data_IF_194715596808
#
_entry.id   IF_194715596808
#
_cell.length_a   1.000
_cell.length_b   1.000
_cell.length_c   1.000
_cell.angle_alpha   90.00
_cell.angle_beta   90.00
_cell.angle_gamma   90.00
#
_symmetry.space_group_name_H-M   'P 1'
#
loop_
_entity.id
_entity.type
_entity.pdbx_description
1 polymer ?
#
# COMPACT_ATOMS: atom_id res chain seq x y z
N UNK A 1 -19.57 1.55 -4.77
CA UNK A 1 -19.50 2.81 -5.57
C UNK A 1 -18.23 2.58 -6.72
N UNK A 2 -17.03 2.03 -6.20
CA UNK A 2 -15.99 1.73 -7.07
C UNK A 2 -16.09 1.22 -8.26
N UNK A 3 -16.69 0.09 -8.10
CA UNK A 3 -17.35 -1.17 -9.28
C UNK A 3 -18.26 -0.25 -10.29
N UNK A 4 -18.80 0.42 -10.29
CA UNK A 4 -19.19 1.70 -10.86
C UNK A 4 -18.64 2.50 -12.18
N UNK A 5 -17.49 3.15 -11.02
CA UNK A 5 -16.71 4.40 -11.29
C UNK A 5 -15.57 3.87 -12.59
N UNK A 6 -15.24 2.70 -11.77
CA UNK A 6 -14.34 1.95 -13.31
C UNK A 6 -14.28 1.34 -14.09
N UNK A 7 -15.74 1.49 -14.75
CA UNK A 7 -16.85 0.89 -16.04
C UNK A 7 -17.05 2.18 -16.29
N UNK A 8 -16.70 3.83 -16.17
CA UNK A 8 -16.93 4.44 -17.21
C UNK A 8 -15.79 4.61 -18.08
N UNK A 9 -15.89 5.22 -19.23
CA UNK A 9 -15.17 4.89 -20.09
C UNK A 9 -13.81 5.75 -20.51
N UNK A 10 -13.25 6.47 -19.50
CA UNK A 10 -12.18 6.95 -18.83
C UNK A 10 -11.04 5.77 -18.71
N UNK A 11 -11.62 4.75 -18.12
CA UNK A 11 -10.77 3.59 -17.46
C UNK A 11 -10.93 2.45 -18.22
N UNK A 12 -11.58 2.52 -19.44
CA UNK A 12 -11.52 1.51 -20.46
C UNK A 12 -9.71 0.83 -20.97
N UNK A 13 -8.79 1.66 -20.72
CA UNK A 13 -7.38 1.34 -20.75
C UNK A 13 -7.12 0.54 -19.71
N UNK A 14 -7.50 0.13 -18.65
CA UNK A 14 -7.64 -0.66 -17.67
C UNK A 14 -7.84 -2.15 -17.75
N UNK A 15 -7.18 -3.37 -18.00
CA UNK A 15 -7.55 -4.61 -18.12
C UNK A 15 -8.13 -4.87 -17.02
N UNK A 16 -9.49 -6.44 -17.35
CA UNK A 16 -10.30 -6.04 -16.38
C UNK A 16 -9.57 -7.51 -15.39
N UNK A 17 -8.75 -8.07 -15.15
CA UNK A 17 -8.40 -8.07 -14.49
C UNK A 17 -7.53 -7.00 -13.43
N UNK A 18 -7.42 -6.43 -13.73
CA UNK A 18 -6.81 -4.96 -12.91
C UNK A 18 -8.04 -4.17 -12.59
N UNK A 19 -9.16 -4.60 -12.74
CA UNK A 19 -10.37 -3.75 -12.56
C UNK A 19 -10.54 -4.39 -11.50
N UNK A 20 -10.55 -6.07 -11.76
CA UNK A 20 -11.35 -6.94 -10.12
C UNK A 20 -10.06 -6.25 -9.40
N UNK A 21 -9.28 -6.80 -9.23
CA UNK A 21 -7.73 -5.84 -8.30
C UNK A 21 -8.02 -4.79 -7.46
N UNK A 22 -9.01 -3.50 -8.02
CA UNK A 22 -8.65 -2.38 -7.99
C UNK A 22 -10.26 -2.88 -7.23
N UNK A 23 -11.01 -3.12 -7.31
CA UNK A 23 -12.65 -3.28 -6.88
C UNK A 23 -12.14 -4.01 -5.49
N UNK A 24 -11.45 -5.10 -5.38
CA UNK A 24 -11.36 -5.93 -4.48
C UNK A 24 -10.71 -5.91 -3.54
N UNK A 25 -9.31 -4.70 -3.67
CA UNK A 25 -8.62 -4.53 -2.90
C UNK A 25 -9.53 -3.37 -2.23
N UNK A 26 -10.14 -2.10 -2.71
CA UNK A 26 -10.63 -0.90 -2.23
C UNK A 26 -12.01 -2.05 -1.25
N UNK A 27 -12.90 -2.53 -1.74
CA UNK A 27 -13.32 -2.88 -0.88
C UNK A 27 -13.34 -3.95 0.42
N UNK A 28 -12.32 -4.41 0.35
CA UNK A 28 -10.97 -5.21 1.31
C UNK A 28 -10.88 -3.77 2.17
N UNK A 29 -10.74 -2.83 1.99
CA UNK A 29 -9.61 -1.77 3.23
C UNK A 29 -11.17 -1.20 3.01
N UNK A 30 -12.47 -1.10 2.66
CA UNK A 30 -13.66 -0.42 3.08
C UNK A 30 -14.32 -1.42 4.53
N UNK A 31 -14.01 -2.62 4.12
CA UNK A 31 -14.27 -3.88 5.32
C UNK A 31 -13.62 -3.31 6.81
N UNK A 32 -12.20 -2.67 6.40
CA UNK A 32 -11.38 -2.07 7.41
C UNK A 32 -12.06 -1.16 8.35
N UNK A 33 -12.54 0.10 7.26
CA UNK A 33 -12.68 1.53 7.63
C UNK A 33 -12.08 2.00 7.44
N UNK A 34 -11.02 2.09 5.85
CA UNK A 34 -10.57 3.33 5.13
C UNK A 34 -11.31 3.37 3.55
N UNK A 35 -11.24 3.86 3.81
CA UNK A 35 -11.87 4.47 2.19
C UNK A 35 -10.66 5.33 1.06
N UNK A 36 -10.95 5.51 0.09
CA UNK A 36 -10.49 5.97 -1.04
C UNK A 36 -11.16 7.81 -1.14
N UNK A 37 -12.20 8.03 -0.40
CA UNK A 37 -12.91 8.97 -0.57
C UNK A 37 -13.68 9.22 -1.80
N UNK A 38 -13.82 7.95 -2.47
CA UNK A 38 -15.23 8.25 -3.41
C UNK A 38 -14.75 8.97 -4.46
N UNK A 39 -12.98 9.58 -4.91
CA UNK A 39 -12.50 9.84 -6.24
C UNK A 39 -11.17 9.24 -6.52
N UNK A 40 -11.60 8.90 -8.23
CA UNK A 40 -10.18 8.53 -8.15
C UNK A 40 -10.03 9.17 -8.87
N UNK A 41 -8.42 9.92 -8.25
CA UNK A 41 -7.81 11.04 -8.62
C UNK A 41 -6.41 10.95 -9.72
N UNK A 42 -5.57 12.05 -10.27
CA UNK A 42 -4.89 11.74 -10.97
C UNK A 42 -3.89 11.42 -10.30
N UNK A 43 -2.91 10.59 -11.47
CA UNK A 43 -1.71 9.93 -10.55
C UNK A 43 -0.29 10.63 -9.89
N UNK A 44 -0.52 11.93 -10.41
CA UNK A 44 0.85 13.08 -10.29
C UNK A 44 2.09 11.90 -10.34
N UNK A 45 3.02 12.08 -11.60
CA UNK A 45 4.38 11.70 -11.92
C UNK A 45 4.25 10.25 -11.74
N UNK A 46 3.51 8.86 -11.23
CA UNK A 46 3.26 7.50 -11.49
C UNK A 46 2.54 7.14 -12.05
N UNK A 47 1.75 7.66 -12.52
CA UNK A 47 0.33 7.47 -13.39
C UNK A 47 -0.49 7.76 -14.03
N UNK A 48 -1.39 7.81 -14.54
CA UNK A 48 -2.55 8.79 -14.89
C UNK A 48 -3.56 8.78 -14.28
N UNK A 49 -3.86 7.73 -13.15
CA UNK A 49 -4.74 7.95 -12.55
C UNK A 49 -4.23 6.98 -10.88
N UNK A 50 -5.06 7.31 -9.72
CA UNK A 50 -4.86 7.05 -8.45
C UNK A 50 -5.99 7.04 -7.25
N UNK A 51 -5.62 5.79 -7.04
CA UNK A 51 -6.76 5.84 -5.44
C UNK A 51 -5.94 6.20 -4.10
N UNK A 52 -6.54 6.77 -2.96
CA UNK A 52 -5.81 7.72 -2.22
C UNK A 52 -6.59 7.04 -0.93
N UNK A 53 -6.03 5.79 -0.33
CA UNK A 53 -6.51 5.12 0.97
C UNK A 53 -6.44 6.19 2.18
N UNK A 54 -7.49 6.45 2.98
CA UNK A 54 -7.25 6.97 4.41
C UNK A 54 -8.62 6.66 5.35
N UNK A 55 -8.20 6.18 6.70
CA UNK A 55 -9.51 6.31 7.34
C UNK A 55 -10.26 7.03 7.17
N UNK A 56 -11.81 5.93 7.58
CA UNK A 56 -12.67 6.78 7.52
C UNK A 56 -13.19 7.62 8.30
N UNK A 57 -13.81 8.37 8.50
CA UNK A 57 -14.26 9.65 9.44
C UNK A 57 -13.43 9.65 10.58
N UNK A 58 -12.33 10.08 9.69
CA UNK A 58 -10.88 10.17 10.86
C UNK A 58 -10.44 11.43 10.35
N UNK A 59 -10.44 12.57 11.54
CA UNK A 59 -9.43 13.90 11.14
C UNK A 59 -8.07 14.20 11.03
N UNK A 60 -7.33 13.12 10.55
CA UNK A 60 -5.98 12.83 10.41
C UNK A 60 -6.31 12.44 8.70
N UNK A 61 -5.40 13.00 8.06
CA UNK A 61 -5.90 12.91 6.24
C UNK A 61 -4.72 11.95 6.27
N UNK A 62 -3.88 11.31 6.92
CA UNK A 62 -3.03 9.88 6.63
C UNK A 62 -3.25 9.35 5.74
N UNK A 63 -2.42 8.79 4.88
CA UNK A 63 -2.30 8.26 3.61
C UNK A 63 -2.27 7.05 4.56
N UNK A 64 -2.69 5.77 3.97
CA UNK A 64 -2.20 4.43 4.07
C UNK A 64 -1.97 3.31 3.24
N UNK A 65 -3.32 3.42 2.17
CA UNK A 65 -2.18 3.13 0.84
C UNK A 65 -2.61 4.27 -0.45
N UNK A 66 -1.81 3.76 -1.14
CA UNK A 66 -2.40 3.75 -2.82
C UNK A 66 -2.09 3.33 -3.57
N UNK A 67 -3.62 2.67 -4.80
CA UNK A 67 -3.24 2.39 -5.73
C UNK A 67 -3.03 3.28 -7.32
N UNK A 68 -2.02 3.55 -8.13
CA UNK A 68 -1.35 3.72 -8.56
C UNK A 68 -2.11 3.08 -10.36
N UNK A 69 -3.03 3.39 -11.25
CA UNK A 69 -3.05 3.02 -12.10
C UNK A 69 -2.05 3.61 -13.35
N UNK A 70 -1.40 3.01 -13.84
CA UNK A 70 -0.36 3.49 -15.61
C UNK A 70 -1.38 2.62 -16.71
N UNK A 71 -0.79 2.94 -18.23
CA UNK A 71 -1.22 2.66 -19.06
C UNK A 71 -1.14 0.91 -19.03
N UNK A 72 -0.45 0.18 -18.22
CA UNK A 72 -0.14 -1.40 -18.72
C UNK A 72 0.10 -2.11 -17.69
N UNK A 73 -0.56 -1.35 -16.22
CA UNK A 73 0.29 -1.87 -14.73
C UNK A 73 -0.93 -0.92 -14.12
N UNK A 74 -1.26 -1.66 -12.27
CA UNK A 74 -1.20 -1.77 -11.53
C UNK A 74 0.53 -1.11 -10.90
N UNK A 75 0.27 -0.30 -9.67
CA UNK A 75 1.14 -0.19 -8.62
C UNK A 75 0.49 -0.25 -7.41
N UNK A 76 0.37 -1.32 -6.70
CA UNK A 76 -0.10 -0.76 -4.95
C UNK A 76 1.10 -0.14 -4.37
N UNK A 77 0.61 0.63 -3.21
CA UNK A 77 1.81 0.66 -2.47
C UNK A 77 1.02 1.15 -1.17
N UNK A 78 1.76 0.31 -0.02
CA UNK A 78 1.05 0.69 1.52
C UNK A 78 2.00 1.68 1.93
N UNK A 79 1.69 2.50 2.75
CA UNK A 79 2.50 3.28 4.05
C UNK A 79 2.45 2.57 5.26
N UNK A 80 3.99 2.21 5.24
CA UNK A 80 3.99 1.56 6.46
C UNK A 80 5.20 2.24 7.55
N UNK A 81 4.92 2.37 8.77
CA UNK A 81 5.77 2.73 10.10
C UNK A 81 6.58 1.63 11.03
N UNK A 82 7.06 1.91 11.97
CA UNK A 82 7.45 1.27 12.69
C UNK A 82 8.07 0.22 12.05
N UNK A 83 8.10 -0.31 11.32
CA UNK A 83 8.22 -1.95 10.50
C UNK A 83 9.14 -3.03 11.43
N UNK A 84 10.39 -2.19 11.64
CA UNK A 84 11.08 -3.50 12.97
C UNK A 84 10.02 -4.35 13.88
N UNK A 85 8.84 -3.09 14.40
CA UNK A 85 7.79 -3.67 15.23
C UNK A 85 7.34 -5.32 14.49
N UNK A 86 7.49 -5.26 13.32
CA UNK A 86 6.53 -6.34 12.49
C UNK A 86 7.26 -7.36 12.20
N UNK A 87 8.79 -7.63 12.57
CA UNK A 87 9.93 -8.55 11.80
C UNK A 87 9.61 -9.88 11.88
N UNK A 88 8.55 -10.60 13.17
CA UNK A 88 8.11 -11.67 12.79
C UNK A 88 7.28 -11.83 11.67
N UNK A 89 6.56 -11.10 11.96
CA UNK A 89 5.09 -11.31 10.47
C UNK A 89 5.74 -11.16 9.33
N UNK A 90 7.00 -10.30 8.61
CA UNK A 90 7.70 -9.97 7.15
C UNK A 90 8.39 -11.34 7.49
N UNK A 91 9.46 -11.49 8.29
CA UNK A 91 9.83 -13.13 8.11
C UNK A 91 8.96 -14.36 7.82
N UNK A 92 8.45 -14.54 8.12
CA UNK A 92 7.39 -15.44 8.03
C UNK A 92 6.20 -15.31 6.39
N UNK A 93 6.04 -14.04 5.87
CA UNK A 93 5.69 -13.82 4.78
C UNK A 93 6.10 -14.79 3.46
N UNK A 94 5.28 -14.64 2.54
CA UNK A 94 5.79 -15.21 1.19
C UNK A 94 6.81 -14.24 0.87
N UNK A 95 8.00 -14.53 0.25
CA UNK A 95 8.79 -13.80 -0.64
C UNK A 95 8.74 -12.37 -1.36
N UNK A 96 7.23 -12.75 -2.04
CA UNK A 96 6.73 -11.75 -2.68
C UNK A 96 6.50 -10.31 -1.24
N UNK A 97 5.96 -10.72 0.06
CA UNK A 97 6.14 -9.75 0.32
C UNK A 97 7.15 -9.51 0.92
N UNK A 98 7.73 -10.32 1.52
CA UNK A 98 9.07 -9.91 2.30
C UNK A 98 10.02 -8.93 1.57
N UNK A 99 10.00 -9.71 -0.15
CA UNK A 99 11.15 -8.63 -0.83
C UNK A 99 10.82 -7.10 -0.72
N UNK A 100 9.82 -6.82 -0.91
CA UNK A 100 9.22 -5.17 -0.76
C UNK A 100 10.21 -4.83 0.36
N UNK A 101 10.12 -5.27 1.46
CA UNK A 101 10.92 -4.91 2.45
C UNK A 101 12.50 -5.08 2.84
N UNK A 102 12.76 -6.19 2.44
CA UNK A 102 14.77 -6.85 2.20
C UNK A 102 15.41 -6.57 0.88
N UNK A 103 14.54 -6.75 -0.56
CA UNK A 103 15.17 -6.28 -1.46
C UNK A 103 15.30 -5.06 -1.89
N UNK A 104 16.47 -4.93 -3.27
CA UNK A 104 17.25 -3.79 -3.68
C UNK A 104 15.95 -2.60 -3.71
N UNK A 105 15.05 -2.79 -4.36
CA UNK A 105 14.10 -2.04 -4.50
C UNK A 105 13.81 -0.74 -3.36
N UNK A 106 14.12 0.53 -4.13
CA UNK A 106 14.22 1.57 -2.68
C UNK A 106 14.63 2.02 -2.16
N UNK A 107 16.18 1.16 -2.31
CA UNK A 107 17.32 1.65 -1.45
C UNK A 107 17.29 2.94 -1.41
N UNK A 108 17.71 3.09 -0.22
CA UNK A 108 18.06 4.91 -0.18
C UNK A 108 19.65 4.91 -0.44
N UNK A 109 19.80 6.03 -1.57
CA UNK A 109 20.68 6.38 -2.27
C UNK A 109 21.47 7.67 -1.27
N UNK A 110 21.68 7.61 -0.71
CA UNK A 110 21.91 9.15 0.20
C UNK A 110 21.89 10.67 -0.50
N UNK A 111 20.31 10.31 -1.46
CA UNK A 111 20.55 11.80 -2.63
C UNK A 111 20.52 13.09 -1.55
N UNK A 112 20.31 13.30 -0.73
CA UNK A 112 19.86 14.24 0.17
C UNK A 112 21.07 14.68 1.76
N UNK A 113 21.93 13.55 1.60
CA UNK A 113 22.95 13.85 2.62
C UNK A 113 21.89 12.69 3.69
N UNK A 114 22.95 12.87 5.16
CA UNK A 114 22.49 11.36 6.27
C UNK A 114 21.32 12.02 6.80
N UNK A 115 20.83 13.24 6.85
CA UNK A 115 19.75 14.28 7.68
C UNK A 115 18.50 13.75 6.55
N UNK A 116 18.14 12.83 5.33
CA UNK A 116 17.08 12.88 5.01
C UNK A 116 15.70 12.49 5.30
N UNK A 117 15.07 13.47 5.83
CA UNK A 117 13.43 13.38 6.35
C UNK A 117 12.76 12.27 5.60
N UNK A 118 13.20 11.71 4.77
CA UNK A 118 12.57 10.52 3.76
C UNK A 118 13.29 9.21 3.38
N UNK A 119 14.44 9.10 4.26
CA UNK A 119 14.62 7.99 4.46
C UNK A 119 14.01 7.47 5.64
N UNK A 120 13.78 5.86 5.53
CA UNK A 120 13.62 5.10 6.66
C UNK A 120 14.55 3.87 6.96
N UNK A 121 14.68 3.87 8.17
CA UNK A 121 15.83 2.94 8.74
C UNK A 121 14.97 1.92 9.31
N UNK A 122 15.05 0.69 9.56
CA UNK A 122 14.55 -0.64 9.98
C UNK A 122 15.28 -1.74 9.96
N UNK A 123 14.76 -2.69 10.60
CA UNK A 123 15.75 -4.01 10.77
C UNK A 123 14.48 -4.93 11.02
N UNK A 124 15.28 -5.68 9.85
CA UNK A 124 14.40 -7.15 9.68
C UNK A 124 15.06 -8.68 9.63
N UNK A 125 15.05 -9.43 10.35
CA UNK A 125 16.25 -10.64 11.01
C UNK A 125 17.69 -10.21 11.30
N UNK A 126 17.72 -9.15 12.18
CA UNK A 126 19.16 -8.46 12.01
C UNK A 126 20.08 -7.76 11.61
N UNK A 127 19.19 -7.65 10.25
CA UNK A 127 19.86 -7.36 9.14
C UNK A 127 19.23 -5.61 9.20
N UNK A 128 20.11 -4.33 9.04
CA UNK A 128 19.51 -3.39 8.80
C UNK A 128 19.15 -2.71 7.84
N UNK A 129 18.39 -2.31 7.20
CA UNK A 129 17.56 -1.61 5.94
C UNK A 129 17.47 0.23 6.17
N UNK A 130 18.43 0.83 5.25
CA UNK A 130 17.68 2.05 4.43
C UNK A 130 17.03 2.04 3.34
N UNK A 131 15.85 2.40 3.11
CA UNK A 131 14.83 3.05 2.15
C UNK A 131 14.38 4.29 2.05
N UNK A 132 14.20 4.35 0.90
CA UNK A 132 13.63 6.06 0.46
C UNK A 132 12.06 5.86 0.80
N UNK A 133 11.48 6.40 1.32
CA UNK A 133 10.18 6.77 1.36
C UNK A 133 9.33 7.09 0.45
N UNK A 134 10.22 7.36 -0.77
CA UNK A 134 9.66 7.98 -2.43
C UNK A 134 8.80 6.51 -2.77
N UNK A 135 9.52 5.67 -2.67
CA UNK A 135 9.67 4.45 -3.25
C UNK A 135 9.61 3.08 -2.73
N UNK A 136 9.49 3.26 -1.47
CA UNK A 136 8.79 2.00 -0.50
C UNK A 136 7.75 1.73 -0.15
N UNK A 137 7.46 -0.05 -0.44
CA UNK A 137 6.27 -0.69 -0.16
C UNK A 137 5.34 -0.78 -1.51
N UNK A 138 6.12 -1.07 -1.92
CA UNK A 138 5.52 -0.92 -3.94
C UNK A 138 5.40 -2.31 -4.23
N UNK A 139 3.70 -2.89 -4.53
CA UNK A 139 3.89 -4.18 -5.31
C UNK A 139 3.63 -3.96 -6.62
N UNK A 140 4.26 -3.87 -7.67
CA UNK A 140 4.15 -3.58 -8.68
C UNK A 140 3.30 -5.05 -9.70
N UNK A 141 2.12 -4.88 -9.96
CA UNK A 141 1.46 -6.06 -10.81
C UNK A 141 0.99 -6.28 -9.76
N UNK A 142 -0.11 -6.08 -8.69
CA UNK A 142 -0.72 -6.81 -7.71
C UNK A 142 -1.72 -7.38 -8.47
N UNK A 143 -2.28 -8.58 -7.85
CA UNK A 143 -3.01 -9.50 -8.30
C UNK A 143 -4.27 -10.04 -6.67
N UNK A 144 -5.17 -10.46 -7.51
CA UNK A 144 -6.45 -10.75 -6.59
C UNK A 144 -6.07 -12.17 -6.19
N UNK A 145 -5.56 -12.85 -6.18
CA UNK A 145 -5.27 -14.00 -6.07
C UNK A 145 -4.35 -13.84 -4.64
N UNK A 146 -3.26 -12.78 -4.59
CA UNK A 146 -2.17 -12.35 -3.76
C UNK A 146 -3.26 -10.87 -2.74
N UNK A 147 -4.38 -11.14 -2.95
CA UNK A 147 -5.27 -10.04 -1.95
C UNK A 147 -5.22 -10.12 -0.50
N UNK A 148 -5.60 -11.65 -0.25
CA UNK A 148 -5.41 -12.19 1.47
C UNK A 148 -3.95 -11.37 1.90
N UNK A 149 -2.76 -11.70 1.24
CA UNK A 149 -1.69 -11.45 1.97
C UNK A 149 -1.23 -9.95 1.59
N UNK A 150 -1.76 -9.14 0.93
CA UNK A 150 -1.69 -7.72 1.09
C UNK A 150 -2.92 -7.65 2.41
N UNK A 151 -3.98 -7.79 1.82
CA UNK A 151 -4.53 -7.19 3.67
C UNK A 151 -4.19 -7.94 4.84
N UNK A 152 -3.92 -9.75 4.97
CA UNK A 152 -2.90 -9.56 6.08
C UNK A 152 -2.10 -8.54 6.44
N UNK A 153 -1.19 -8.28 5.68
CA UNK A 153 -0.27 -7.26 6.06
C UNK A 153 -0.52 -5.92 6.14
N UNK A 154 -1.31 -5.52 5.69
CA UNK A 154 -2.11 -3.77 6.01
C UNK A 154 -2.94 -4.00 7.50
N UNK A 155 -3.52 -5.53 8.10
CA UNK A 155 -3.82 -5.72 9.18
C UNK A 155 -2.67 -5.52 10.35
N UNK A 156 -1.70 -6.18 9.98
CA UNK A 156 -0.51 -6.32 11.00
C UNK A 156 -0.04 -4.90 11.33
N UNK A 157 0.12 -3.89 10.72
CA UNK A 157 0.72 -2.59 10.79
C UNK A 157 -0.38 -1.49 11.06
N UNK A 158 -2.22 -2.28 10.33
CA UNK A 158 -2.73 -1.02 11.46
C UNK A 158 -3.54 -1.65 12.13
N UNK A 159 -3.17 -2.65 12.87
CA UNK A 159 -3.96 -3.37 14.34
C UNK A 159 -4.60 -2.53 15.16
N UNK A 160 -6.27 -2.19 15.08
CA UNK A 160 -6.93 -1.46 16.05
C UNK A 160 -6.91 -1.97 17.27
N UNK A 161 -5.97 -1.04 18.11
CA UNK A 161 -6.23 -1.46 19.35
C UNK A 161 -7.72 -2.23 19.61
N UNK A 162 -8.09 -3.27 20.17
CA UNK A 162 -9.11 -3.72 20.37
C UNK A 162 -9.17 -3.34 21.93
N UNK A 163 -9.59 -1.78 22.32
CA UNK A 163 -10.37 -1.35 23.70
C UNK A 163 -11.57 -1.65 23.04
N UNK A 164 -11.92 -2.56 22.95
CA UNK A 164 -14.06 -2.55 23.17
C UNK A 164 -13.97 -4.30 22.68
N UNK A 165 -13.39 -5.04 23.87
CA UNK A 165 -14.21 -6.38 23.97
C UNK A 165 -14.06 -6.82 25.39
N UNK A 166 -14.86 -5.26 26.40
CA UNK A 166 -14.94 -6.58 27.93
C UNK A 166 -16.44 -5.38 28.09
N UNK A 167 -17.09 -6.18 27.80
CA UNK A 167 -18.95 -6.24 28.56
C UNK A 167 -18.40 -6.61 29.60
#
# INVERSE_FOLDING_TARGET
>A
MIEQQIKEPEFDFISETDKDFIIAFTTGLEALGYTYGGTIGRGFCWGSHMLIFRKANAKSKNVVARIYIREKSLVLRLFFNNVTKHNAFICAAPEYIKNVFTGDYGTCKHCKGDHCKFRKDYEIDGVPYEKCNGMTFEFHDPSVERLPDYIALFREFYKTSSKSEAL
#
